data_IF_400472921322
#
_entry.id   IF_400472921322
#
_cell.length_a   1.000
_cell.length_b   1.000
_cell.length_c   1.000
_cell.angle_alpha   90.00
_cell.angle_beta   90.00
_cell.angle_gamma   90.00
#
_symmetry.space_group_name_H-M   'P 1'
#
loop_
_entity.id
_entity.type
_entity.pdbx_description
1 polymer ?
#
# COMPACT_ATOMS: atom_id res chain seq x y z
N UNK A 1 -9.40 17.09 -20.04
CA UNK A 1 -8.56 16.72 -18.96
C UNK A 1 -8.10 15.71 -18.46
N UNK A 2 -6.46 15.26 -18.71
CA UNK A 2 -5.91 13.85 -18.54
C UNK A 2 -5.23 14.53 -16.55
N UNK A 3 -5.25 13.58 -15.64
CA UNK A 3 -4.72 13.71 -14.48
C UNK A 3 -3.43 12.23 -14.74
N UNK A 4 -2.44 13.07 -13.94
CA UNK A 4 -1.28 11.46 -13.64
C UNK A 4 -1.06 11.51 -12.49
N UNK A 5 -1.31 10.63 -11.40
CA UNK A 5 -1.49 10.27 -10.18
C UNK A 5 -0.26 9.17 -9.68
N UNK A 6 1.27 10.07 -9.39
CA UNK A 6 2.63 8.90 -8.70
C UNK A 6 2.26 8.80 -7.71
N UNK A 7 2.47 7.90 -7.23
CA UNK A 7 2.75 6.81 -6.11
C UNK A 7 3.97 6.35 -5.66
N UNK A 8 4.69 7.16 -4.80
CA UNK A 8 6.15 6.75 -4.20
C UNK A 8 5.87 5.96 -3.10
N UNK A 9 6.96 5.31 -2.18
CA UNK A 9 7.24 4.46 -1.77
C UNK A 9 7.60 5.48 -0.36
N UNK A 10 7.86 4.82 1.13
CA UNK A 10 7.98 5.74 2.25
C UNK A 10 9.83 6.06 1.90
N UNK A 11 10.26 5.59 1.12
CA UNK A 11 11.87 5.87 0.71
C UNK A 11 11.98 6.86 -0.36
N UNK A 12 11.20 7.30 -0.89
CA UNK A 12 10.75 7.94 -2.08
C UNK A 12 10.97 7.84 -3.94
N UNK A 13 10.83 6.13 -3.42
CA UNK A 13 10.64 5.23 -4.65
C UNK A 13 9.76 4.99 -5.48
N UNK A 14 9.06 5.42 -6.89
CA UNK A 14 8.36 5.46 -7.73
C UNK A 14 7.85 4.21 -7.61
N UNK A 15 6.74 3.97 -6.78
CA UNK A 15 5.81 2.26 -6.99
C UNK A 15 4.85 2.41 -8.11
N UNK A 16 4.27 3.71 -8.59
CA UNK A 16 2.73 3.15 -9.87
C UNK A 16 2.63 4.82 -10.29
N UNK A 17 2.46 4.88 -11.69
CA UNK A 17 1.70 6.02 -12.26
C UNK A 17 0.74 5.63 -12.56
N UNK A 18 -0.23 6.42 -11.93
CA UNK A 18 -1.69 6.22 -12.67
C UNK A 18 -2.24 7.16 -13.55
N UNK A 19 -2.96 6.86 -14.64
CA UNK A 19 -3.69 7.93 -15.50
C UNK A 19 -5.39 8.38 -15.98
N UNK A 20 -5.45 8.95 -15.34
CA UNK A 20 -6.91 9.05 -16.18
C UNK A 20 -7.15 10.04 -16.76
N UNK A 21 -7.88 9.99 -18.02
CA UNK A 21 -8.48 10.68 -19.41
C UNK A 21 -9.37 11.11 -19.63
N UNK A 22 -10.38 10.50 -18.50
CA UNK A 22 -11.94 10.93 -18.70
C UNK A 22 -12.50 12.41 -18.56
N UNK A 23 -12.96 13.10 -18.66
CA UNK A 23 -13.08 14.78 -18.70
C UNK A 23 -14.05 14.38 -17.78
N UNK A 24 -13.78 15.84 -16.33
CA UNK A 24 -15.20 15.58 -15.39
C UNK A 24 -14.68 14.46 -14.39
N UNK A 25 -13.78 13.96 -14.53
CA UNK A 25 -13.27 12.90 -12.93
C UNK A 25 -12.97 13.45 -12.15
N UNK A 26 -12.67 13.46 -10.94
CA UNK A 26 -11.82 14.27 -9.91
C UNK A 26 -11.22 13.01 -8.75
N UNK A 27 -11.55 12.16 -9.13
CA UNK A 27 -11.38 10.77 -7.71
C UNK A 27 -11.39 9.52 -8.20
N UNK A 28 -9.92 8.74 -8.30
CA UNK A 28 -9.70 7.47 -8.10
C UNK A 28 -10.08 7.03 -6.91
N UNK A 29 -10.01 5.39 -7.36
CA UNK A 29 -9.47 4.41 -6.27
C UNK A 29 -8.72 3.82 -6.65
N UNK A 30 -7.21 3.54 -6.19
CA UNK A 30 -5.99 2.76 -6.20
C UNK A 30 -6.12 1.74 -5.61
N UNK A 31 -5.64 0.68 -6.19
CA UNK A 31 -5.85 -0.74 -5.75
C UNK A 31 -4.47 -1.65 -6.03
N UNK A 32 -3.98 -2.60 -4.93
CA UNK A 32 -3.17 -3.38 -5.45
C UNK A 32 -1.90 -2.91 -4.44
N UNK A 33 -2.02 -2.07 -3.10
CA UNK A 33 -0.80 -1.91 -2.62
C UNK A 33 -0.96 -3.12 -1.26
N UNK A 34 0.96 -3.36 -0.82
CA UNK A 34 0.70 -3.73 1.03
C UNK A 34 -0.32 -3.35 1.95
N UNK A 35 -0.63 -3.87 2.84
CA UNK A 35 -1.68 -3.47 3.89
C UNK A 35 -0.56 -2.92 5.00
N UNK A 36 -0.95 -1.51 5.72
CA UNK A 36 -0.32 -1.62 7.01
C UNK A 36 0.73 -0.70 6.49
N UNK A 37 0.63 0.01 4.80
CA UNK A 37 2.15 0.35 4.65
C UNK A 37 1.91 2.08 4.32
N UNK A 38 2.48 2.78 4.70
CA UNK A 38 2.82 4.22 3.95
C UNK A 38 3.21 4.67 2.93
N UNK A 39 2.38 5.24 1.99
CA UNK A 39 2.90 5.75 0.67
C UNK A 39 2.71 7.18 0.31
N UNK A 40 3.43 7.86 -0.14
CA UNK A 40 3.06 9.39 -0.50
C UNK A 40 2.06 9.59 -2.34
N UNK A 41 1.81 10.31 -2.63
CA UNK A 41 1.37 10.53 -3.29
C UNK A 41 1.41 11.70 -4.42
N UNK A 42 1.60 12.28 -5.16
CA UNK A 42 1.32 13.76 -5.97
C UNK A 42 0.51 13.51 -7.22
N UNK A 43 0.04 14.61 -7.53
CA UNK A 43 -0.95 14.70 -8.73
C UNK A 43 -0.99 15.78 -9.65
N UNK A 44 -0.35 15.35 -10.89
CA UNK A 44 -0.28 16.63 -11.87
C UNK A 44 -1.51 16.71 -12.94
N UNK A 45 -1.74 17.88 -13.42
CA UNK A 45 -3.04 18.27 -14.52
C UNK A 45 -2.37 18.44 -16.12
N UNK A 46 -3.10 18.11 -16.91
CA UNK A 46 -2.62 17.81 -18.29
C UNK A 46 -3.49 18.93 -19.02
N UNK A 47 -3.36 19.66 -19.82
CA UNK A 47 -3.89 20.85 -20.57
C UNK A 47 -3.88 19.88 -21.78
N UNK A 48 -5.36 19.74 -22.48
CA UNK A 48 -4.81 19.49 -23.97
C UNK A 48 -4.38 20.79 -24.71
N UNK A 49 -3.66 20.49 -25.95
CA UNK A 49 -2.85 21.34 -27.04
C UNK A 49 -4.18 22.00 -27.59
N UNK A 50 -4.11 23.56 -27.87
CA UNK A 50 -5.23 24.04 -28.43
C UNK A 50 -5.51 23.33 -30.36
N UNK A 51 -6.69 23.67 -31.03
CA UNK A 51 -7.00 23.23 -31.93
C UNK A 51 -5.74 23.67 -33.32
N UNK A 52 -4.79 24.40 -33.05
CA UNK A 52 -4.00 24.46 -33.87
C UNK A 52 -2.56 23.59 -33.29
N UNK A 53 -2.85 22.05 -32.71
CA UNK A 53 -1.92 21.61 -31.66
C UNK A 53 -1.32 22.09 -31.16
N UNK A 54 -1.18 23.77 -30.55
CA UNK A 54 0.25 24.25 -30.12
C UNK A 54 -0.52 24.62 -28.42
N UNK A 55 0.54 24.55 -27.41
CA UNK A 55 0.24 24.69 -26.29
C UNK A 55 -0.03 23.29 -25.29
N UNK A 56 -0.54 23.20 -24.54
CA UNK A 56 -0.97 22.09 -23.68
C UNK A 56 0.35 21.81 -22.81
N UNK A 57 0.14 20.28 -22.22
CA UNK A 57 1.21 19.46 -21.24
C UNK A 57 0.82 19.88 -19.54
N UNK A 58 1.59 18.68 -19.43
CA UNK A 58 1.90 18.80 -17.77
C UNK A 58 2.20 19.83 -16.99
N UNK A 59 1.46 20.25 -16.28
CA UNK A 59 1.74 20.71 -15.03
C UNK A 59 2.86 20.46 -14.22
N UNK A 60 2.60 21.46 -12.84
CA UNK A 60 3.97 20.79 -11.77
C UNK A 60 2.90 19.86 -11.47
N UNK A 61 3.60 18.92 -10.29
CA UNK A 61 2.93 18.01 -9.36
C UNK A 61 2.39 19.04 -8.19
N UNK A 62 1.49 18.30 -7.57
CA UNK A 62 1.19 19.07 -6.08
C UNK A 62 2.23 18.68 -4.81
N UNK A 63 2.23 18.98 -3.81
CA UNK A 63 2.50 18.20 -2.60
C UNK A 63 2.85 17.40 -2.68
N UNK A 64 3.66 15.93 -2.40
CA UNK A 64 3.24 15.03 -1.66
C UNK A 64 2.42 14.58 -0.52
N UNK A 65 1.14 13.79 -0.19
CA UNK A 65 0.61 13.88 0.55
C UNK A 65 0.56 12.22 1.42
N UNK A 66 1.48 12.23 2.30
CA UNK A 66 1.66 10.51 2.55
C UNK A 66 -0.01 10.27 3.38
N UNK A 67 0.00 8.50 2.99
CA UNK A 67 -1.39 7.90 3.46
C UNK A 67 -1.20 6.69 3.56
N UNK A 68 -1.02 6.40 5.62
CA UNK A 68 -0.89 5.28 5.49
C UNK A 68 -2.34 4.18 5.49
N UNK A 69 -2.01 2.96 4.86
CA UNK A 69 -3.11 1.55 4.55
C UNK A 69 -3.35 1.48 5.40
N UNK A 70 -4.74 1.26 5.90
CA UNK A 70 -5.33 0.03 6.63
C UNK A 70 -4.73 -1.03 7.10
N UNK A 71 -4.64 -1.61 8.03
CA UNK A 71 -4.35 -2.86 8.25
C UNK A 71 -4.92 -4.17 7.67
N UNK A 72 -4.36 -5.46 7.27
CA UNK A 72 -5.43 -6.95 6.99
C UNK A 72 -5.17 -7.31 8.10
N UNK A 73 -5.59 -9.07 7.51
CA UNK A 73 -4.88 -10.00 7.78
C UNK A 73 -3.71 -10.66 7.87
N UNK A 74 -2.70 -11.41 9.17
CA UNK A 74 -1.48 -11.20 8.68
C UNK A 74 -1.17 -12.50 8.41
N UNK A 75 -0.05 -12.91 7.63
CA UNK A 75 -0.03 -14.28 7.40
C UNK A 75 0.28 -15.25 8.52
N UNK A 76 0.11 -16.44 8.06
CA UNK A 76 0.64 -17.58 9.33
C UNK A 76 1.85 -17.03 9.90
N UNK A 77 1.61 -17.39 11.45
CA UNK A 77 3.17 -17.56 12.41
C UNK A 77 3.78 -18.53 11.64
N UNK A 78 5.70 -18.24 11.94
CA UNK A 78 6.10 -19.28 11.30
C UNK A 78 6.93 -19.96 12.45
N UNK A 79 7.91 -20.50 12.04
CA UNK A 79 8.79 -21.21 13.28
C UNK A 79 8.00 -21.67 14.07
N UNK A 80 7.10 -22.76 14.03
CA UNK A 80 6.02 -23.40 15.00
C UNK A 80 6.73 -24.50 15.33
N UNK A 81 7.22 -24.75 16.63
CA UNK A 81 7.80 -25.94 17.20
C UNK A 81 7.35 -26.51 18.01
N UNK A 82 6.41 -27.80 18.53
CA UNK A 82 5.73 -27.91 19.91
C UNK A 82 6.79 -29.85 20.56
N UNK A 83 7.16 -29.36 21.55
CA UNK A 83 7.93 -30.40 22.44
C UNK A 83 6.87 -30.34 23.90
N UNK A 84 7.06 -31.74 24.15
CA UNK A 84 6.96 -32.22 25.16
C UNK A 84 7.92 -32.34 26.14
N UNK A 85 7.15 -31.78 27.47
CA UNK A 85 8.41 -30.97 27.70
C UNK A 85 7.94 -32.44 29.55
N UNK A 86 6.71 -32.56 29.78
CA UNK A 86 6.55 -33.93 30.69
C UNK A 86 5.16 -34.80 30.06
N UNK A 87 4.89 -35.95 31.20
CA UNK A 87 3.87 -36.50 29.95
C UNK A 87 2.30 -35.63 30.05
N UNK A 88 2.46 -34.51 30.32
CA UNK A 88 0.58 -33.41 30.87
C UNK A 88 1.34 -32.13 30.25
N UNK A 89 2.55 -32.06 29.62
CA UNK A 89 2.66 -30.70 29.16
C UNK A 89 3.61 -30.66 27.89
N UNK A 90 3.34 -29.64 27.10
CA UNK A 90 3.60 -29.17 25.96
C UNK A 90 4.09 -27.74 26.05
N UNK A 91 5.65 -27.66 25.04
CA UNK A 91 6.13 -26.72 25.42
C UNK A 91 5.25 -26.08 23.49
N UNK A 92 4.90 -24.47 23.45
CA UNK A 92 4.93 -24.32 22.02
C UNK A 92 5.92 -23.01 22.04
N UNK A 93 6.98 -23.38 21.00
CA UNK A 93 7.57 -21.70 20.22
C UNK A 93 7.09 -21.50 19.03
N UNK A 94 7.25 -19.96 18.91
CA UNK A 94 6.92 -19.46 17.68
C UNK A 94 7.56 -18.25 17.22
N UNK A 95 7.53 -17.81 15.82
CA UNK A 95 7.98 -16.22 15.61
C UNK A 95 7.04 -15.58 14.92
N UNK A 96 6.64 -13.90 14.81
CA UNK A 96 5.89 -13.81 14.41
C UNK A 96 5.25 -13.67 12.75
N UNK A 97 4.72 -13.97 12.26
CA UNK A 97 4.23 -13.94 10.75
C UNK A 97 5.14 -13.13 10.02
N UNK A 98 5.55 -13.40 8.81
CA UNK A 98 6.33 -13.13 7.93
C UNK A 98 5.71 -11.71 7.41
N UNK A 99 4.77 -11.25 7.35
CA UNK A 99 3.86 -10.46 6.43
C UNK A 99 2.68 -10.31 8.06
N UNK A 100 2.86 -9.09 8.66
CA UNK A 100 2.10 -8.66 9.52
C UNK A 100 0.63 -7.90 9.44
N UNK A 101 0.89 -8.03 8.22
CA UNK A 101 -0.14 -6.44 7.77
C UNK A 101 -1.19 -5.77 8.93
N UNK A 102 -0.39 -4.80 9.84
CA UNK A 102 -0.93 -4.86 11.30
C UNK A 102 0.49 -4.86 12.19
N UNK A 103 0.18 -4.59 13.44
CA UNK A 103 0.25 -4.57 14.64
C UNK A 103 0.01 -6.11 15.24
N UNK A 104 0.79 -6.73 15.68
CA UNK A 104 0.10 -8.07 15.78
C UNK A 104 -0.23 -7.96 17.33
N UNK A 105 -1.41 -8.14 17.62
CA UNK A 105 -1.93 -8.35 19.57
C UNK A 105 -2.20 -9.56 19.84
N UNK A 106 -2.41 -10.97 19.40
CA UNK A 106 -2.30 -11.53 20.55
C UNK A 106 -2.15 -12.76 19.37
N UNK A 107 -2.24 -14.06 19.90
CA UNK A 107 -2.13 -15.42 19.16
C UNK A 107 -3.06 -16.50 19.46
N UNK A 108 -3.63 -16.88 19.10
CA UNK A 108 -4.91 -18.41 19.30
C UNK A 108 -4.00 -19.25 19.15
N UNK A 109 -3.73 -20.73 20.10
CA UNK A 109 -4.20 -21.87 20.28
C UNK A 109 -4.90 -22.82 20.32
N UNK A 110 -5.52 -23.97 19.70
CA UNK A 110 -6.66 -24.58 20.13
C UNK A 110 -6.05 -26.11 20.41
N UNK A 111 -6.64 -26.53 21.62
CA UNK A 111 -6.07 -27.34 21.80
C UNK A 111 -7.04 -28.44 21.98
#
# INVERSE_FOLDING_TARGET
TKYEVVVYDSSNKLLKTYTETKRGVYSSVLNGFQPFTTVSLAIRAYTQPNTDNKGGGFGGFSPEIPVTLKGAEPSVPNHITATAVNPTAVQIDRKAPLISNGDITKYEVVV
#
